data_IF_405375278884
#
_entry.id   IF_405375278884
#
_cell.length_a   1.000
_cell.length_b   1.000
_cell.length_c   1.000
_cell.angle_alpha   90.00
_cell.angle_beta   90.00
_cell.angle_gamma   90.00
#
_symmetry.space_group_name_H-M   'P 1'
#
loop_
_entity.id
_entity.type
_entity.pdbx_description
1 polymer ?
#
# COMPACT_ATOMS: atom_id res chain seq x y z
N UNK A 1 -23.13 -39.02 11.42
CA UNK A 1 -22.62 -38.05 10.45
C UNK A 1 -22.73 -36.96 9.96
N UNK A 2 -21.91 -35.85 10.31
CA UNK A 2 -22.68 -34.30 10.18
C UNK A 2 -22.16 -34.12 9.25
N UNK A 3 -23.00 -33.63 8.33
CA UNK A 3 -22.94 -33.14 7.21
C UNK A 3 -22.13 -31.94 6.99
N UNK A 4 -21.25 -31.95 6.69
CA UNK A 4 -20.36 -30.13 5.53
C UNK A 4 -21.07 -29.84 5.25
N UNK A 5 -21.85 -28.65 5.95
CA UNK A 5 -22.24 -27.75 5.28
C UNK A 5 -21.15 -27.19 4.23
N UNK A 6 -20.95 -27.46 2.97
CA UNK A 6 -19.83 -27.02 2.07
C UNK A 6 -20.23 -25.08 2.39
N UNK A 7 -19.80 -24.26 2.40
CA UNK A 7 -19.92 -22.86 2.13
C UNK A 7 -20.09 -22.78 1.07
N UNK A 8 -20.97 -22.66 0.70
CA UNK A 8 -21.38 -22.34 -0.77
C UNK A 8 -20.73 -20.85 -1.25
N UNK A 9 -19.76 -20.75 -0.91
CA UNK A 9 -19.03 -19.60 -1.94
C UNK A 9 -19.70 -18.60 -2.76
N UNK A 10 -20.04 -17.65 -2.95
CA UNK A 10 -21.39 -16.98 -3.89
C UNK A 10 -20.60 -16.89 -4.77
N UNK A 11 -21.58 -17.93 -6.34
CA UNK A 11 -20.73 -18.02 -7.09
C UNK A 11 -20.02 -16.95 -8.02
N UNK A 12 -19.35 -17.26 -9.26
CA UNK A 12 -18.40 -16.13 -9.84
C UNK A 12 -19.21 -14.83 -10.21
N UNK A 13 -19.93 -13.92 -9.80
CA UNK A 13 -20.21 -12.78 -9.78
C UNK A 13 -19.24 -11.94 -10.84
N UNK A 14 -19.77 -12.09 -12.24
CA UNK A 14 -19.45 -11.54 -13.54
C UNK A 14 -18.64 -9.77 -12.91
N UNK A 15 -16.94 -9.82 -12.80
CA UNK A 15 -16.49 -8.54 -12.76
C UNK A 15 -16.13 -8.71 -10.79
N UNK A 16 -15.95 -10.01 -10.52
CA UNK A 16 -15.48 -10.28 -9.16
C UNK A 16 -14.15 -11.46 -9.34
N UNK A 17 -12.96 -10.11 -9.06
CA UNK A 17 -11.48 -11.06 -8.81
C UNK A 17 -11.01 -11.80 -7.59
N UNK A 18 -10.67 -12.71 -7.54
CA UNK A 18 -10.26 -13.23 -6.27
C UNK A 18 -8.25 -13.06 -6.57
N UNK A 19 -8.02 -12.71 -5.87
CA UNK A 19 -6.35 -11.99 -5.64
C UNK A 19 -5.95 -12.57 -3.65
N UNK A 20 -5.37 -13.44 -3.65
CA UNK A 20 -4.45 -13.59 -2.45
C UNK A 20 -3.26 -12.96 -2.38
N UNK A 21 -3.11 -12.72 -0.89
CA UNK A 21 -1.89 -11.60 -0.91
C UNK A 21 -1.67 -12.32 0.75
N UNK A 22 -0.46 -13.08 0.84
CA UNK A 22 0.21 -13.51 2.13
C UNK A 22 -0.80 -13.86 2.76
N UNK A 23 -1.12 -15.14 2.00
CA UNK A 23 -2.23 -16.26 2.42
C UNK A 23 -3.60 -15.81 2.74
N UNK A 24 -4.23 -14.66 2.29
CA UNK A 24 -5.35 -13.99 2.75
C UNK A 24 -6.05 -13.89 1.34
N UNK A 25 -7.24 -14.57 0.80
CA UNK A 25 -8.06 -14.29 0.03
C UNK A 25 -8.70 -12.82 -0.01
N UNK A 26 -8.60 -11.98 -1.26
CA UNK A 26 -9.57 -11.08 -1.20
C UNK A 26 -10.26 -10.74 -2.38
N UNK A 27 -11.79 -10.43 -2.72
CA UNK A 27 -12.60 -10.03 -3.50
C UNK A 27 -13.10 -8.90 -3.70
N UNK A 28 -12.83 -8.73 -5.03
CA UNK A 28 -12.93 -7.38 -5.47
C UNK A 28 -13.41 -7.05 -6.87
N UNK A 29 -14.59 -6.01 -6.42
CA UNK A 29 -15.01 -6.40 -7.90
C UNK A 29 -14.78 -5.19 -8.45
N UNK A 30 -14.51 -5.28 -9.90
CA UNK A 30 -14.28 -4.22 -10.97
C UNK A 30 -15.44 -3.99 -11.69
N UNK A 31 -15.40 -2.82 -11.98
CA UNK A 31 -16.58 -2.46 -13.14
C UNK A 31 -15.61 -1.70 -14.39
N UNK A 32 -16.05 -2.12 -15.43
CA UNK A 32 -15.06 -1.62 -16.82
C UNK A 32 -16.06 -0.18 -16.75
N UNK A 33 -14.98 0.69 -16.83
CA UNK A 33 -15.51 1.81 -17.30
C UNK A 33 -16.19 2.11 -18.22
N UNK A 34 -17.15 3.21 -18.21
CA UNK A 34 -18.66 3.52 -19.02
C UNK A 34 -17.75 3.73 -20.07
N UNK A 35 -17.97 3.18 -21.46
CA UNK A 35 -17.35 3.05 -23.06
C UNK A 35 -17.56 4.88 -23.47
N UNK A 36 -18.50 6.04 -22.94
CA UNK A 36 -19.21 7.04 -22.86
C UNK A 36 -18.19 8.07 -22.38
N UNK A 37 -17.45 7.75 -21.20
CA UNK A 37 -16.62 8.74 -20.41
C UNK A 37 -15.94 9.48 -21.34
N UNK A 38 -15.89 10.69 -20.94
CA UNK A 38 -15.12 11.89 -21.39
C UNK A 38 -13.58 11.59 -21.25
N UNK A 39 -12.07 11.89 -22.13
CA UNK A 39 -11.04 11.65 -21.99
C UNK A 39 -10.55 12.54 -20.76
N UNK A 40 -10.14 13.41 -20.11
CA UNK A 40 -10.47 13.78 -18.94
C UNK A 40 -10.93 13.19 -17.56
N UNK A 41 -11.99 13.07 -18.08
CA UNK A 41 -12.44 12.28 -16.71
C UNK A 41 -11.57 10.93 -16.77
N UNK A 42 -11.93 10.36 -18.06
CA UNK A 42 -10.69 8.79 -17.40
C UNK A 42 -9.26 9.18 -16.76
N UNK A 43 -8.52 9.92 -17.59
CA UNK A 43 -7.34 11.14 -16.77
C UNK A 43 -7.29 11.29 -15.75
N UNK A 44 -8.01 11.53 -15.00
CA UNK A 44 -8.05 11.89 -13.88
C UNK A 44 -8.89 10.94 -12.85
N UNK A 45 -9.34 10.08 -13.74
CA UNK A 45 -9.81 8.42 -12.67
C UNK A 45 -8.21 7.72 -12.67
N UNK A 46 -7.62 7.80 -13.73
CA UNK A 46 -6.37 7.24 -13.37
C UNK A 46 -5.06 7.75 -11.92
N UNK A 47 -5.12 9.16 -12.16
CA UNK A 47 -4.72 10.08 -11.31
C UNK A 47 -5.26 9.85 -9.90
N UNK A 48 -6.41 9.72 -9.60
CA UNK A 48 -7.38 9.03 -8.32
C UNK A 48 -6.64 7.40 -8.02
N UNK A 49 -7.12 6.49 -8.66
CA UNK A 49 -5.89 5.28 -8.58
C UNK A 49 -5.05 5.81 -8.32
N UNK A 50 -3.98 6.03 -8.76
CA UNK A 50 -2.77 6.16 -8.65
C UNK A 50 -2.56 6.93 -7.14
N UNK A 51 -3.12 7.98 -7.05
CA UNK A 51 -3.06 8.12 -5.66
C UNK A 51 -4.03 7.33 -4.31
N UNK A 52 -4.99 6.54 -4.52
CA UNK A 52 -4.85 5.74 -3.96
C UNK A 52 -4.38 4.54 -3.02
N UNK A 53 -3.47 4.38 -4.52
CA UNK A 53 -2.44 3.30 -4.20
C UNK A 53 -1.34 3.75 -3.39
N UNK A 54 -0.99 4.92 -3.00
CA UNK A 54 -0.05 6.21 -2.08
C UNK A 54 -0.69 5.73 -1.30
N UNK A 55 -1.67 6.17 -1.05
CA UNK A 55 -2.60 6.14 0.33
C UNK A 55 -2.57 5.14 0.74
N UNK A 56 -2.98 3.58 0.63
CA UNK A 56 -3.03 2.62 0.77
C UNK A 56 -1.74 2.01 1.11
N UNK A 57 -1.07 2.58 -0.05
CA UNK A 57 0.54 1.76 0.83
C UNK A 57 1.15 2.68 2.14
N UNK A 58 0.79 3.90 2.55
CA UNK A 58 0.81 4.39 3.66
C UNK A 58 0.25 4.11 4.62
N UNK A 59 -1.37 3.57 4.29
CA UNK A 59 -2.13 2.94 5.53
C UNK A 59 -1.96 2.29 6.02
N UNK A 60 -0.97 1.09 5.21
CA UNK A 60 0.02 -0.03 5.40
C UNK A 60 1.21 0.20 6.25
N UNK A 61 1.91 1.06 5.84
CA UNK A 61 3.04 1.50 6.94
C UNK A 61 2.31 1.88 7.83
N UNK A 62 1.47 2.56 8.37
CA UNK A 62 1.06 2.90 9.65
C UNK A 62 0.68 1.50 10.54
N UNK A 63 -0.22 0.94 10.29
CA UNK A 63 -0.72 -0.18 10.54
C UNK A 63 0.58 -1.41 10.99
N UNK A 64 1.71 -1.61 10.27
CA UNK A 64 2.51 -1.63 10.17
C UNK A 64 3.53 -1.09 11.64
N UNK A 65 3.54 -0.03 11.75
CA UNK A 65 4.32 0.72 13.03
C UNK A 65 2.99 0.39 14.25
N UNK A 66 1.66 0.59 14.25
CA UNK A 66 1.43 0.05 15.34
C UNK A 66 1.45 -1.51 15.41
N UNK A 67 1.61 -2.42 14.37
CA UNK A 67 1.76 -3.88 15.02
C UNK A 67 3.12 -4.16 15.89
N UNK A 68 4.31 -3.53 14.60
CA UNK A 68 5.49 -3.67 15.45
C UNK A 68 6.01 -3.21 16.33
N UNK A 69 5.70 -2.22 16.68
CA UNK A 69 6.14 -1.27 17.39
C UNK A 69 5.80 -0.23 18.66
N UNK A 70 4.04 -0.61 18.26
CA UNK A 70 3.16 -0.12 19.63
C UNK A 70 2.80 -1.23 19.68
N UNK A 71 2.79 -2.61 19.45
CA UNK A 71 2.71 -3.77 20.01
C UNK A 71 0.92 -3.48 20.37
N UNK A 72 -0.29 -2.55 19.07
CA UNK A 72 -1.42 -2.51 19.33
C UNK A 72 -2.24 -3.63 19.42
N UNK A 73 -3.40 -3.91 19.81
CA UNK A 73 -4.09 -5.30 20.00
C UNK A 73 -4.47 -5.49 18.69
N UNK A 74 -4.60 -7.49 18.03
CA UNK A 74 -4.84 -7.34 16.58
C UNK A 74 -6.03 -6.61 15.87
N UNK A 75 -7.18 -6.63 16.59
CA UNK A 75 -8.40 -6.15 16.57
C UNK A 75 -8.12 -4.49 15.95
N UNK A 76 -7.52 -3.24 16.47
CA UNK A 76 -6.90 -1.97 16.13
C UNK A 76 -6.11 -2.06 14.78
N UNK A 77 -5.17 -3.38 14.18
CA UNK A 77 -4.71 -3.38 13.08
C UNK A 77 -5.43 -3.69 11.88
N UNK A 78 -5.38 -3.17 11.09
CA UNK A 78 -6.10 -3.09 9.52
C UNK A 78 -5.32 -2.90 8.47
N UNK A 79 -4.98 -4.11 8.05
CA UNK A 79 -4.95 -4.68 6.14
C UNK A 79 -5.86 -4.54 5.68
N UNK A 80 -6.68 -4.56 5.77
CA UNK A 80 -7.75 -5.63 4.85
C UNK A 80 -8.04 -4.46 3.89
N UNK A 81 -8.25 -3.40 4.55
CA UNK A 81 -9.33 -2.21 4.05
C UNK A 81 -7.99 -1.98 2.87
N UNK A 82 -7.09 -1.44 3.54
CA UNK A 82 -6.11 -0.50 2.26
C UNK A 82 -5.54 -1.78 0.86
N UNK A 83 -5.44 -2.80 1.52
CA UNK A 83 -5.39 -4.11 0.84
C UNK A 83 -6.43 -4.33 -0.39
N UNK A 84 -7.66 -4.17 0.00
CA UNK A 84 -8.87 -4.70 -0.78
C UNK A 84 -8.86 -3.14 -2.00
N UNK A 85 -8.89 -1.91 -1.23
CA UNK A 85 -8.42 -0.31 -2.16
C UNK A 85 -7.38 -0.13 -3.45
N UNK A 86 -5.78 -0.98 -2.73
CA UNK A 86 -4.76 -0.92 -3.62
C UNK A 86 -5.30 -1.99 -5.22
N UNK A 87 -5.95 -3.20 -4.48
CA UNK A 87 -6.37 -4.47 -5.30
C UNK A 87 -7.43 -3.48 -6.29
N UNK A 88 -8.36 -2.88 -6.05
CA UNK A 88 -9.10 -2.61 -6.62
C UNK A 88 -8.19 -1.17 -7.69
N UNK A 89 -7.41 -0.32 -6.87
CA UNK A 89 -7.31 0.44 -7.96
C UNK A 89 -6.09 0.24 -8.73
N UNK A 90 -5.39 -0.98 -8.61
CA UNK A 90 -4.34 -1.23 -9.59
C UNK A 90 -5.33 -2.04 -10.65
N UNK A 91 -6.44 -3.04 -10.33
CA UNK A 91 -6.81 -3.74 -11.45
C UNK A 91 -7.78 -2.34 -12.18
N UNK A 92 -8.50 -1.01 -11.49
CA UNK A 92 -8.60 0.40 -12.81
C UNK A 92 -7.77 0.60 -13.46
N UNK A 93 -6.35 0.97 -13.11
CA UNK A 93 -5.40 1.32 -13.63
C UNK A 93 -4.86 0.37 -14.78
N UNK A 94 -5.10 -0.76 -14.60
CA UNK A 94 -5.09 -1.69 -15.70
C UNK A 94 -6.01 -1.58 -17.11
N UNK A 95 -7.05 -1.09 -16.48
CA UNK A 95 -8.09 -0.67 -17.59
C UNK A 95 -8.50 0.62 -18.22
N UNK A 96 -7.38 1.59 -17.30
CA UNK A 96 -8.03 3.17 -17.87
C UNK A 96 -6.71 3.40 -18.87
N UNK A 97 -5.80 2.82 -18.74
CA UNK A 97 -4.39 3.13 -20.08
C UNK A 97 -4.80 2.89 -21.21
N UNK A 98 -5.54 1.51 -21.07
CA UNK A 98 -5.72 1.09 -22.47
C UNK A 98 -6.54 2.03 -23.52
N UNK A 99 -8.14 2.33 -22.24
CA UNK A 99 -9.45 2.80 -23.24
C UNK A 99 -8.73 4.73 -23.11
N UNK A 100 -7.77 5.13 -22.48
CA UNK A 100 -7.52 6.49 -22.48
C UNK A 100 -6.96 6.69 -23.85
N UNK A 101 -5.36 5.85 -24.23
CA UNK A 101 -5.07 5.42 -25.18
C UNK A 101 -6.14 5.68 -26.46
N UNK A 102 -6.78 4.56 -26.60
CA UNK A 102 -7.85 4.35 -27.59
C UNK A 102 -8.89 5.61 -27.84
N UNK A 103 -8.76 6.56 -26.71
CA UNK A 103 -9.49 7.54 -27.37
C UNK A 103 -8.67 9.15 -27.65
N UNK A 104 -7.29 8.61 -27.93
CA UNK A 104 -5.91 9.39 -28.32
C UNK A 104 -5.83 10.47 -27.20
N UNK A 105 -5.32 9.76 -25.66
CA UNK A 105 -5.25 10.22 -24.97
C UNK A 105 -3.62 9.35 -25.07
N UNK A 106 -2.51 10.05 -24.01
CA UNK A 106 -0.92 9.52 -23.87
C UNK A 106 -0.85 8.84 -22.43
N UNK A 107 -1.25 7.69 -22.06
CA UNK A 107 -1.06 7.60 -21.09
C UNK A 107 -0.49 5.99 -21.23
N UNK A 108 0.85 5.76 -19.91
CA UNK A 108 1.62 4.83 -19.90
C UNK A 108 1.53 4.04 -18.55
N UNK A 109 2.13 3.03 -18.46
CA UNK A 109 1.97 1.97 -17.12
C UNK A 109 3.58 2.82 -16.43
N UNK A 110 3.15 3.32 -15.13
CA UNK A 110 4.36 2.69 -14.15
C UNK A 110 4.68 1.20 -14.01
N UNK A 111 6.15 1.38 -14.04
CA UNK A 111 7.35 -0.08 -14.14
C UNK A 111 6.19 -1.21 -12.83
N UNK A 112 5.57 -0.15 -11.66
CA UNK A 112 5.08 -1.32 -10.81
C UNK A 112 3.70 -2.03 -11.11
N UNK A 113 3.33 -0.98 -12.08
CA UNK A 113 1.67 -1.15 -12.56
C UNK A 113 1.64 -2.18 -13.73
N UNK A 114 2.73 -2.64 -14.26
CA UNK A 114 2.88 -3.79 -15.09
C UNK A 114 3.37 -5.27 -14.35
N UNK A 115 3.27 -4.91 -13.08
CA UNK A 115 3.32 -6.40 -12.56
C UNK A 115 1.87 -6.80 -12.11
N UNK A 116 2.01 -8.51 -12.26
CA UNK A 116 0.28 -8.96 -11.66
C UNK A 116 -0.02 -8.45 -10.32
N UNK A 117 -1.30 -8.64 -10.27
CA UNK A 117 -1.79 -7.81 -8.86
C UNK A 117 -1.10 -7.93 -7.64
N UNK A 118 -1.01 -9.46 -7.24
CA UNK A 118 -0.79 -10.28 -6.33
C UNK A 118 0.61 -9.91 -6.11
N UNK A 119 1.52 -9.62 -6.90
CA UNK A 119 3.05 -9.78 -7.04
C UNK A 119 2.74 -7.93 -6.64
N UNK A 120 2.16 -6.98 -7.20
CA UNK A 120 2.36 -5.78 -6.82
C UNK A 120 2.07 -5.32 -5.60
N UNK A 121 1.13 -6.20 -4.95
CA UNK A 121 0.59 -5.67 -3.66
C UNK A 121 1.75 -6.32 -2.49
N UNK A 122 2.07 -7.74 -2.80
CA UNK A 122 3.12 -8.37 -1.96
C UNK A 122 4.43 -7.47 -1.99
N UNK A 123 4.79 -6.60 -3.40
CA UNK A 123 5.45 -5.59 -3.27
C UNK A 123 5.23 -4.15 -2.44
N UNK A 124 4.12 -3.83 -2.18
CA UNK A 124 3.33 -2.56 -1.61
C UNK A 124 3.62 -2.91 -0.06
N UNK A 125 3.59 -3.88 0.34
CA UNK A 125 3.44 -4.23 1.52
C UNK A 125 4.65 -4.88 1.89
N UNK A 126 5.96 -5.08 1.41
CA UNK A 126 7.47 -5.25 1.45
C UNK A 126 7.91 -3.87 1.29
N UNK A 127 7.86 -2.88 0.97
CA UNK A 127 7.91 -1.23 1.00
C UNK A 127 7.47 -0.90 1.63
N UNK A 128 6.38 -0.77 2.60
CA UNK A 128 5.66 -0.49 3.49
C UNK A 128 6.34 -0.66 4.77
N UNK A 129 6.68 -2.14 5.01
CA UNK A 129 7.01 -2.51 6.69
C UNK A 129 8.83 -2.03 6.63
N UNK A 130 9.59 -2.44 5.23
CA UNK A 130 11.18 -1.89 4.94
C UNK A 130 11.27 -0.50 5.65
N UNK A 131 10.53 0.32 5.06
CA UNK A 131 10.29 2.10 4.74
C UNK A 131 10.06 2.21 6.63
N UNK A 132 9.62 1.53 7.31
CA UNK A 132 9.22 2.14 8.52
C UNK A 132 11.03 1.24 10.07
N UNK A 133 11.16 0.08 9.24
CA UNK A 133 12.52 -0.12 9.51
C UNK A 133 13.57 0.65 9.46
N UNK A 134 13.46 1.11 8.17
CA UNK A 134 14.94 2.31 7.81
C UNK A 134 14.35 3.53 8.47
N UNK A 135 13.15 3.80 8.34
CA UNK A 135 12.93 5.04 9.57
C UNK A 135 13.42 4.95 11.09
N UNK A 136 13.27 4.06 11.94
CA UNK A 136 13.40 3.76 13.24
C UNK A 136 15.30 3.73 13.34
N UNK A 137 15.81 2.74 12.00
CA UNK A 137 17.17 2.83 12.24
C UNK A 137 17.83 4.89 12.15
N UNK A 138 17.30 5.16 11.11
CA UNK A 138 17.74 6.26 11.34
C UNK A 138 17.61 7.38 12.28
N UNK A 139 16.66 6.78 12.98
CA UNK A 139 15.82 7.60 14.20
C UNK A 139 16.87 7.38 15.32
N UNK A 140 17.15 6.04 15.57
CA UNK A 140 18.17 5.18 16.33
C UNK A 140 19.57 6.31 15.85
N UNK A 141 20.26 6.44 15.16
CA UNK A 141 21.42 6.88 14.90
C UNK A 141 21.52 8.47 15.20
N UNK A 142 20.43 8.91 14.53
CA UNK A 142 20.43 10.58 15.50
C UNK A 142 20.49 10.80 16.77
N UNK A 143 19.52 9.84 17.72
CA UNK A 143 19.84 9.74 19.08
C UNK A 143 21.15 9.46 19.39
N UNK A 144 22.13 8.82 19.35
CA UNK A 144 23.50 8.51 19.47
C UNK A 144 23.90 9.57 19.24
N UNK A 145 24.38 10.31 18.27
CA UNK A 145 25.03 10.65 17.30
C UNK A 145 24.95 12.73 18.66
N UNK A 146 23.60 12.77 18.43
CA UNK A 146 22.92 14.20 19.58
C UNK A 146 23.94 13.44 21.01
N UNK A 147 23.81 12.31 21.50
CA UNK A 147 23.97 12.48 22.90
C UNK A 147 25.70 12.58 22.93
N UNK A 148 26.12 11.78 21.52
CA UNK A 148 27.62 11.74 21.43
C UNK A 148 28.17 13.02 21.66
N UNK A 149 27.61 14.16 20.86
CA UNK A 149 27.80 15.85 21.01
C UNK A 149 27.95 16.23 22.03
N UNK A 150 26.40 16.34 22.73
CA UNK A 150 26.18 16.38 23.89
C UNK A 150 26.99 16.60 25.40
N UNK A 151 27.98 15.40 25.47
CA UNK A 151 28.63 14.63 26.04
C UNK A 151 29.88 14.97 26.01
N UNK A 152 30.75 15.41 24.33
CA UNK A 152 31.46 16.21 24.20
C UNK A 152 31.67 17.63 24.30
N UNK A 153 30.94 18.09 24.19
CA UNK A 153 30.08 19.88 24.15
C UNK A 153 30.09 19.47 25.81
N UNK A 154 29.85 18.99 26.78
CA UNK A 154 29.65 18.99 28.04
C UNK A 154 31.43 18.78 28.77
N UNK A 155 32.00 17.59 28.00
CA UNK A 155 33.46 17.74 28.43
C UNK A 155 34.63 18.64 28.25
N UNK A 156 33.93 19.31 26.97
CA UNK A 156 35.06 20.93 26.09
C UNK A 156 34.55 21.80 27.62
N UNK A 157 33.38 21.76 27.86
CA UNK A 157 32.91 23.38 28.38
C UNK A 157 33.69 22.68 30.07
N UNK A 158 33.55 21.81 30.27
CA UNK A 158 34.46 21.72 31.99
C UNK A 158 36.23 21.43 31.89
N UNK A 159 36.61 21.32 31.06
CA UNK A 159 38.15 21.65 30.63
C UNK A 159 38.22 22.81 30.49
N UNK A 160 37.10 23.69 29.65
CA UNK A 160 37.77 25.18 29.93
C UNK A 160 37.15 26.09 31.19
N UNK A 161 36.28 25.74 31.81
CA UNK A 161 36.00 26.16 33.27
C UNK A 161 37.19 25.67 34.26
N UNK A 162 38.20 24.64 34.35
CA UNK A 162 39.10 24.34 35.18
C UNK A 162 40.76 25.21 34.68
#
# INVERSE_FOLDING_TARGET
MGEKKETVLPGNYAGTIKVSVRGRDYYVHTSAPMPMMPLEDLEKALENNRSILKTSQQQMRENFVKEAFEYAAPWLVNYDSPTQDAIQAHLNINMLIPLINLKGGQANFEKPETLNVQTRMELMRNIAEKSVFMDQLSAHNHVHTAIAMSFVLMVLLALVLL
#
